data_IF_378439866601
#
_entry.id   IF_378439866601
#
_cell.length_a   1.000
_cell.length_b   1.000
_cell.length_c   1.000
_cell.angle_alpha   90.00
_cell.angle_beta   90.00
_cell.angle_gamma   90.00
#
_symmetry.space_group_name_H-M   'P 1'
#
loop_
_entity.id
_entity.type
_entity.pdbx_description
1 polymer ?
#
# COMPACT_ATOMS: atom_id res chain seq x y z
N UNK A 1 -0.92 -9.96 -7.89
CA UNK A 1 -2.49 -9.63 -7.32
C UNK A 1 -2.57 -9.35 -8.52
N UNK A 2 -4.29 -10.18 -8.89
CA UNK A 2 -4.79 -9.94 -9.51
C UNK A 2 -6.59 -9.29 -9.51
N UNK A 3 -6.74 -8.89 -10.33
CA UNK A 3 -8.26 -8.04 -10.30
C UNK A 3 -8.84 -8.39 -11.81
N UNK A 4 -9.69 -9.09 -11.90
CA UNK A 4 -10.11 -9.27 -13.28
C UNK A 4 -8.87 -9.76 -14.13
N UNK A 5 -8.50 -9.13 -15.33
CA UNK A 5 -7.35 -9.50 -16.51
C UNK A 5 -6.28 -8.23 -15.93
N UNK A 6 -6.50 -7.24 -14.97
CA UNK A 6 -5.46 -6.81 -14.38
C UNK A 6 -4.18 -7.16 -13.21
N UNK A 7 -2.96 -7.27 -13.35
CA UNK A 7 -2.38 -8.00 -12.43
C UNK A 7 -1.15 -6.47 -11.88
N UNK A 8 -1.72 -6.53 -10.64
CA UNK A 8 -0.44 -5.69 -9.71
C UNK A 8 0.40 -6.26 -8.69
N UNK A 9 1.57 -5.45 -9.28
CA UNK A 9 3.03 -6.34 -8.34
C UNK A 9 2.95 -5.79 -7.27
N UNK A 10 3.39 -6.32 -6.34
CA UNK A 10 3.81 -5.92 -4.54
C UNK A 10 5.05 -5.50 -4.46
N UNK A 11 5.89 -5.01 -4.49
CA UNK A 11 6.70 -4.04 -3.75
C UNK A 11 8.15 -4.23 -2.47
N UNK A 12 7.11 -3.32 -1.92
CA UNK A 12 7.36 -3.33 -0.56
C UNK A 12 6.59 -2.67 0.16
N UNK A 13 6.57 -2.74 1.71
CA UNK A 13 6.09 -2.36 3.17
C UNK A 13 6.23 -0.97 3.16
N UNK A 14 5.45 0.42 2.60
CA UNK A 14 5.68 1.87 2.82
C UNK A 14 5.69 2.02 4.04
N UNK A 15 6.77 3.19 4.25
CA UNK A 15 7.14 3.70 5.45
C UNK A 15 5.71 4.44 5.41
N UNK A 16 5.79 5.50 6.81
CA UNK A 16 4.76 6.67 6.97
C UNK A 16 5.45 7.69 7.43
N UNK A 17 4.71 8.85 6.70
CA UNK A 17 5.44 10.31 7.04
C UNK A 17 4.21 10.51 7.69
N UNK A 18 4.70 12.44 8.28
CA UNK A 18 3.79 13.23 8.73
C UNK A 18 2.52 13.22 7.78
N UNK A 19 2.09 13.19 6.85
CA UNK A 19 0.89 13.25 5.90
C UNK A 19 -0.01 12.60 6.53
N UNK A 20 0.23 11.63 7.28
CA UNK A 20 -1.38 10.02 7.80
C UNK A 20 -1.53 10.92 8.47
N UNK A 21 -0.80 11.79 9.66
CA UNK A 21 -1.55 12.55 11.03
C UNK A 21 -2.31 13.61 10.70
N UNK A 22 -3.04 14.00 9.62
CA UNK A 22 -3.66 15.02 9.04
C UNK A 22 -5.24 14.30 8.53
N UNK A 23 -6.30 14.49 9.32
CA UNK A 23 -7.53 14.25 8.76
C UNK A 23 -7.98 14.83 7.35
N UNK A 24 -8.29 14.08 6.97
CA UNK A 24 -8.14 14.31 5.31
C UNK A 24 -9.57 15.39 4.95
N UNK A 25 -10.79 15.66 5.98
CA UNK A 25 -12.00 16.38 5.81
C UNK A 25 -11.71 17.63 6.41
N UNK A 26 -11.29 17.34 7.40
CA UNK A 26 -11.08 18.86 8.43
C UNK A 26 -9.65 19.54 8.70
N UNK A 27 -8.41 18.92 8.03
CA UNK A 27 -7.11 19.42 8.17
C UNK A 27 -6.28 19.16 9.73
N UNK A 28 -7.39 18.78 11.04
CA UNK A 28 -6.68 18.63 12.18
C UNK A 28 -5.75 17.36 12.03
N UNK A 29 -4.67 17.90 12.52
CA UNK A 29 -3.47 17.09 12.70
C UNK A 29 -3.68 16.47 14.19
N UNK A 30 -3.83 14.79 13.73
CA UNK A 30 -3.47 14.17 15.35
C UNK A 30 -1.91 13.54 14.87
N UNK A 31 -1.09 13.74 15.81
CA UNK A 31 0.21 13.08 15.71
C UNK A 31 0.12 11.71 16.26
N UNK A 32 -0.73 11.46 17.30
CA UNK A 32 -0.58 9.71 17.72
C UNK A 32 -0.42 8.95 16.76
N UNK A 33 -1.25 9.44 15.77
CA UNK A 33 -1.28 8.49 14.35
C UNK A 33 -0.40 7.76 13.84
N UNK A 34 0.81 8.46 13.84
CA UNK A 34 2.31 8.24 13.29
C UNK A 34 2.95 7.82 14.30
N UNK A 35 3.00 8.51 15.96
CA UNK A 35 3.96 7.19 16.86
C UNK A 35 3.29 6.31 17.10
N UNK A 36 1.71 5.57 16.81
CA UNK A 36 0.93 4.26 17.00
C UNK A 36 1.40 3.41 15.95
N UNK A 37 1.83 4.00 14.47
CA UNK A 37 2.27 3.27 13.17
C UNK A 37 3.48 3.02 13.78
N UNK A 38 4.19 3.73 14.64
CA UNK A 38 6.30 3.42 14.60
C UNK A 38 6.29 1.87 15.19
N UNK A 39 5.23 2.44 16.63
CA UNK A 39 5.23 1.45 17.78
C UNK A 39 4.19 0.24 17.53
N UNK A 40 3.14 -0.07 16.37
CA UNK A 40 3.28 -0.82 16.69
C UNK A 40 2.98 -1.89 14.96
N UNK A 41 3.33 -1.45 14.13
CA UNK A 41 4.24 -1.41 12.47
C UNK A 41 5.34 -1.16 11.98
N UNK A 42 6.68 -0.94 13.24
CA UNK A 42 7.61 -0.15 12.76
C UNK A 42 7.88 0.54 12.11
N UNK A 43 7.24 1.36 12.26
CA UNK A 43 6.55 2.50 10.77
C UNK A 43 6.41 2.57 9.50
N UNK A 44 5.96 1.34 9.41
CA UNK A 44 5.55 0.67 7.90
C UNK A 44 4.28 0.70 7.98
N UNK A 45 3.35 1.08 7.10
CA UNK A 45 1.98 1.09 6.86
C UNK A 45 1.78 0.65 5.12
N UNK A 46 0.44 -0.25 4.99
CA UNK A 46 0.43 -0.54 3.27
C UNK A 46 1.55 -0.97 2.73
N UNK A 47 1.24 -0.85 1.38
CA UNK A 47 1.39 -1.48 0.78
C UNK A 47 2.56 -0.46 -0.71
N UNK A 48 3.54 -0.63 -1.39
CA UNK A 48 3.92 0.07 -2.59
C UNK A 48 3.55 -1.15 -3.45
N UNK A 49 2.99 -0.45 -4.60
CA UNK A 49 2.19 -1.75 -5.44
C UNK A 49 3.02 -1.15 -7.15
N UNK A 50 3.17 -2.07 -7.91
CA UNK A 50 3.07 -1.36 -9.31
C UNK A 50 2.40 -2.34 -10.41
N UNK A 51 2.17 -1.82 -11.65
CA UNK A 51 1.16 -2.11 -12.33
C UNK A 51 2.24 -3.47 -13.46
N UNK A 52 1.72 -4.70 -13.33
CA UNK A 52 2.13 -5.31 -14.27
C UNK A 52 1.58 -5.40 -15.41
N UNK A 53 0.39 -5.09 -15.82
CA UNK A 53 -0.54 -5.51 -16.95
C UNK A 53 -1.96 -4.39 -16.22
N UNK A 54 -2.13 -3.47 -17.00
CA UNK A 54 -3.17 -2.59 -17.01
C UNK A 54 -4.24 -3.06 -17.58
N UNK A 55 -5.62 -1.96 -16.88
CA UNK A 55 -6.85 -2.60 -17.41
C UNK A 55 -7.72 -1.75 -16.40
N UNK A 56 -8.89 -1.98 -16.81
CA UNK A 56 -10.28 -1.15 -15.33
C UNK A 56 -10.22 -2.42 -14.27
N UNK A 57 -10.33 -1.75 -13.42
CA UNK A 57 -10.71 -1.91 -11.89
C UNK A 57 -12.83 -1.17 -11.79
N UNK A 58 -12.92 -1.75 -10.43
CA UNK A 58 -14.26 -1.65 -10.50
C UNK A 58 -14.42 -2.10 -8.77
N UNK A 59 -15.19 -0.93 -8.13
CA UNK A 59 -15.14 -1.99 -6.77
C UNK A 59 -16.55 -2.92 -6.90
N UNK A 60 -16.27 -3.92 -6.03
CA UNK A 60 -16.67 -5.19 -5.78
C UNK A 60 -16.11 -6.27 -6.82
N UNK A 61 -14.70 -5.56 -7.82
CA UNK A 61 -14.26 -6.92 -8.48
C UNK A 61 -13.14 -7.61 -7.06
N UNK A 62 -13.74 -8.97 -7.65
CA UNK A 62 -12.70 -9.96 -7.23
C UNK A 62 -11.42 -9.87 -6.88
N UNK A 63 -10.49 -10.10 -5.87
CA UNK A 63 -9.11 -9.92 -5.74
C UNK A 63 -8.50 -11.29 -5.24
N UNK A 64 -8.12 -11.54 -6.06
CA UNK A 64 -7.21 -13.12 -5.98
C UNK A 64 -5.64 -12.55 -6.12
N UNK A 65 -4.84 -13.23 -4.70
CA UNK A 65 -3.69 -12.92 -4.27
C UNK A 65 -2.34 -14.73 -5.24
N UNK A 66 -2.43 -14.13 -6.39
CA UNK A 66 -1.42 -15.04 -7.26
C UNK A 66 -0.31 -15.29 -6.26
N UNK A 67 0.22 -16.91 -6.54
CA UNK A 67 1.56 -17.74 -5.74
C UNK A 67 2.69 -16.43 -5.72
N UNK A 68 3.49 -16.09 -4.28
CA UNK A 68 4.63 -15.19 -4.00
C UNK A 68 5.69 -15.42 -5.93
N UNK A 69 5.97 -14.44 -6.44
CA UNK A 69 6.90 -14.39 -6.69
C UNK A 69 8.10 -13.37 -6.14
N UNK A 70 8.91 -13.23 -5.44
CA UNK A 70 9.73 -12.32 -4.78
C UNK A 70 10.15 -11.23 -6.25
N UNK A 71 10.07 -10.29 -5.90
CA UNK A 71 9.92 -8.86 -6.24
C UNK A 71 11.69 -9.15 -6.50
N UNK A 72 11.96 -9.22 -7.38
CA UNK A 72 13.57 -9.08 -7.63
C UNK A 72 14.10 -7.51 -7.27
N UNK A 73 14.68 -7.41 -5.79
CA UNK A 73 15.01 -6.07 -5.39
C UNK A 73 15.68 -5.11 -6.66
N UNK A 74 14.92 -4.11 -6.56
CA UNK A 74 15.31 -2.95 -6.97
C UNK A 74 16.62 -2.56 -6.33
N UNK A 75 18.02 -3.21 -7.18
CA UNK A 75 19.22 -2.40 -7.02
C UNK A 75 19.24 -0.93 -6.94
N UNK A 76 19.62 -0.43 -5.77
CA UNK A 76 19.22 1.32 -5.57
C UNK A 76 20.65 1.33 -6.58
#
# INVERSE_FOLDING_TARGET
>A
MHIGDVVIGIQDLRGRCIMTTFDPDTLKQDRQVLTDIVRRFEGTLALNCFVIRGGDIRVGDTVELARHRECGANRA
#
